data_IF_598009147963
#
_entry.id   IF_598009147963
#
_cell.length_a   1.000
_cell.length_b   1.000
_cell.length_c   1.000
_cell.angle_alpha   90.00
_cell.angle_beta   90.00
_cell.angle_gamma   90.00
#
_symmetry.space_group_name_H-M   'P 1'
#
loop_
_entity.id
_entity.type
_entity.pdbx_description
1 polymer ?
#
# COMPACT_ATOMS: atom_id res chain seq x y z
N UNK A 1 -17.15 -4.11 24.19
CA UNK A 1 -17.99 -4.09 23.62
C UNK A 1 -17.94 -4.70 21.84
N UNK A 2 -18.87 -5.48 21.27
CA UNK A 2 -19.05 -5.54 19.89
C UNK A 2 -19.09 -4.40 18.98
N UNK A 3 -18.95 -4.51 17.89
CA UNK A 3 -19.05 -2.92 16.63
C UNK A 3 -20.50 -3.59 16.47
N UNK A 4 -21.42 -5.01 16.04
CA UNK A 4 -22.93 -5.40 16.62
C UNK A 4 -24.11 -3.84 17.36
N UNK A 5 -22.65 -4.11 18.23
CA UNK A 5 -23.92 -3.77 19.68
C UNK A 5 -23.77 -1.64 19.24
N UNK A 6 -23.06 -1.38 17.83
CA UNK A 6 -23.09 -0.09 18.20
C UNK A 6 -24.17 0.15 17.08
N UNK A 7 -24.46 1.56 17.10
CA UNK A 7 -25.65 2.35 16.25
C UNK A 7 -25.33 1.90 15.09
N UNK A 8 -26.22 1.52 13.72
CA UNK A 8 -25.84 1.46 12.88
C UNK A 8 -25.07 2.03 11.55
N UNK A 9 -25.45 3.56 11.90
CA UNK A 9 -24.80 4.41 11.49
C UNK A 9 -23.41 5.29 11.99
N UNK A 10 -23.19 4.41 13.15
CA UNK A 10 -22.02 4.28 13.53
C UNK A 10 -20.53 2.95 13.41
N UNK A 11 -21.26 2.10 12.55
CA UNK A 11 -20.64 1.41 12.69
C UNK A 11 -19.48 1.25 11.04
N UNK A 12 -18.81 0.45 11.15
CA UNK A 12 -17.42 0.83 10.17
C UNK A 12 -17.62 0.81 8.88
N UNK A 13 -18.25 0.06 8.25
CA UNK A 13 -18.52 -0.82 7.13
C UNK A 13 -20.28 0.02 6.60
N UNK A 14 -20.80 0.40 7.42
CA UNK A 14 -21.96 1.33 7.07
C UNK A 14 -21.37 3.17 7.05
N UNK A 15 -21.06 3.50 7.67
CA UNK A 15 -20.00 4.84 7.60
C UNK A 15 -19.07 4.44 6.22
N UNK A 16 -18.73 3.63 6.15
CA UNK A 16 -17.71 3.72 4.52
C UNK A 16 -18.53 3.69 3.50
N UNK A 17 -19.76 3.27 3.38
CA UNK A 17 -21.08 2.82 2.44
C UNK A 17 -21.69 4.43 2.44
N UNK A 18 -22.03 5.03 3.19
CA UNK A 18 -22.89 6.00 3.86
C UNK A 18 -22.14 7.80 3.36
N UNK A 19 -20.54 7.82 4.25
CA UNK A 19 -19.64 8.85 4.36
C UNK A 19 -18.32 8.76 3.57
N UNK A 20 -18.43 8.00 3.03
CA UNK A 20 -16.83 7.10 2.14
C UNK A 20 -15.77 7.03 3.21
N UNK A 21 -14.65 7.07 2.26
CA UNK A 21 -13.29 6.34 3.55
C UNK A 21 -12.46 7.85 4.26
N UNK A 22 -13.02 9.08 3.91
CA UNK A 22 -12.40 9.97 4.77
C UNK A 22 -13.25 10.00 5.96
N UNK A 23 -14.15 9.92 6.25
CA UNK A 23 -15.06 10.10 7.52
C UNK A 23 -14.48 9.22 8.38
N UNK A 24 -13.70 8.06 8.06
CA UNK A 24 -13.09 6.81 8.75
C UNK A 24 -11.57 7.12 9.23
N UNK A 25 -11.01 6.52 10.79
CA UNK A 25 -10.01 6.61 11.07
C UNK A 25 -9.26 5.42 10.35
N UNK A 26 -7.68 5.23 10.36
CA UNK A 26 -7.23 4.29 9.97
C UNK A 26 -7.48 2.45 10.58
N UNK A 27 -7.90 2.71 11.86
CA UNK A 27 -8.33 1.76 12.97
C UNK A 27 -10.01 1.19 12.29
N UNK A 28 -10.80 2.41 12.02
CA UNK A 28 -11.85 1.83 11.59
C UNK A 28 -12.09 1.27 10.20
N UNK A 29 -10.82 1.44 9.27
CA UNK A 29 -10.26 1.24 7.92
C UNK A 29 -9.75 -0.23 7.95
N UNK A 30 -8.60 -0.71 8.87
CA UNK A 30 -8.40 -1.72 9.05
C UNK A 30 -9.92 -2.42 9.80
N UNK A 31 -10.56 -2.23 10.49
CA UNK A 31 -11.14 -2.84 11.25
C UNK A 31 -12.27 -3.47 9.45
N UNK A 32 -13.14 -2.66 8.71
CA UNK A 32 -12.95 -3.33 8.45
C UNK A 32 -12.41 -4.53 7.28
N UNK A 33 -11.37 -4.21 6.83
CA UNK A 33 -10.58 -5.17 6.60
C UNK A 33 -10.67 -6.74 7.42
N UNK A 34 -10.21 -6.17 8.86
CA UNK A 34 -9.86 -7.59 9.68
C UNK A 34 -11.45 -8.25 9.49
N UNK A 35 -12.42 -7.48 9.31
CA UNK A 35 -14.05 -8.03 9.60
C UNK A 35 -14.10 -8.79 11.06
N UNK A 36 -13.67 -9.28 11.54
CA UNK A 36 -13.85 -9.83 12.84
C UNK A 36 -12.79 -9.25 14.01
N UNK A 37 -13.21 -9.47 15.10
CA UNK A 37 -11.96 -9.05 16.11
C UNK A 37 -11.49 -10.37 16.42
N UNK A 38 -10.72 -10.42 17.66
CA UNK A 38 -10.22 -11.82 18.30
C UNK A 38 -11.21 -11.77 20.14
N UNK A 39 -10.87 -12.84 20.69
CA UNK A 39 -11.69 -12.80 21.69
C UNK A 39 -10.47 -12.16 22.80
N UNK A 40 -11.45 -10.67 23.48
CA UNK A 40 -11.53 -9.91 24.16
C UNK A 40 -11.52 -8.31 23.81
N UNK A 41 -11.00 -8.56 22.45
CA UNK A 41 -10.60 -7.29 21.05
C UNK A 41 -11.90 -6.83 20.37
N UNK A 42 -12.42 -6.23 19.91
CA UNK A 42 -13.27 -5.75 18.24
C UNK A 42 -12.50 -5.45 17.42
N UNK A 43 -12.84 -5.87 16.18
CA UNK A 43 -12.12 -5.51 15.06
C UNK A 43 -11.65 -4.18 15.15
N UNK A 44 -11.98 -3.29 15.48
CA UNK A 44 -11.46 -1.59 15.64
C UNK A 44 -10.34 -1.62 16.69
N UNK A 45 -10.48 -2.71 17.99
CA UNK A 45 -9.04 -2.04 19.38
C UNK A 45 -8.50 -2.90 18.46
N UNK A 46 -8.48 -4.43 17.67
CA UNK A 46 -7.35 -4.80 16.59
C UNK A 46 -6.83 -3.66 15.72
N UNK A 47 -7.59 -2.83 15.28
CA UNK A 47 -6.56 -1.84 14.51
C UNK A 47 -6.13 -1.13 14.68
N UNK A 48 -6.80 -0.65 15.72
CA UNK A 48 -5.55 0.54 17.02
C UNK A 48 -4.18 -0.42 17.53
N UNK A 49 -4.47 -1.43 18.18
CA UNK A 49 -3.41 -2.52 18.59
C UNK A 49 -2.27 -2.33 16.91
N UNK A 50 -3.02 -2.59 15.93
CA UNK A 50 -1.68 -2.61 14.40
C UNK A 50 -1.09 -1.67 14.24
N UNK A 51 -1.79 0.02 14.54
CA UNK A 51 -1.43 1.20 14.15
C UNK A 51 -0.30 1.60 15.18
N UNK A 52 -0.73 0.86 16.68
CA UNK A 52 0.47 1.56 17.62
C UNK A 52 1.65 0.73 17.76
N UNK A 53 1.27 -0.64 17.23
CA UNK A 53 2.56 -1.56 17.19
C UNK A 53 3.42 -1.17 16.00
N UNK A 54 2.84 -0.78 15.01
CA UNK A 54 3.83 -1.01 13.86
C UNK A 54 4.06 1.17 13.47
N UNK A 55 3.57 1.72 14.38
CA UNK A 55 3.37 3.32 14.13
C UNK A 55 3.43 3.79 12.88
N UNK A 56 3.25 3.05 12.11
CA UNK A 56 2.39 3.70 10.95
C UNK A 56 1.88 2.66 9.80
N UNK A 57 0.88 3.15 8.91
CA UNK A 57 0.32 2.37 7.87
C UNK A 57 1.48 1.79 6.58
N UNK A 58 2.62 2.92 6.61
CA UNK A 58 3.63 2.07 5.69
C UNK A 58 4.22 0.97 6.20
N UNK A 59 4.66 1.40 7.53
CA UNK A 59 5.60 -0.07 8.45
C UNK A 59 4.93 -1.20 8.15
N UNK A 60 3.31 -1.05 8.80
CA UNK A 60 2.26 -2.13 8.71
C UNK A 60 2.51 -3.10 7.71
N UNK A 61 2.46 -1.80 6.09
CA UNK A 61 2.37 -2.46 4.69
C UNK A 61 3.56 -3.26 4.88
N UNK A 62 4.65 -2.83 4.65
CA UNK A 62 6.10 -3.32 4.38
C UNK A 62 6.30 -4.77 5.59
N UNK A 63 5.73 -4.78 6.75
CA UNK A 63 6.06 -5.70 7.84
C UNK A 63 5.88 -6.97 7.22
N UNK A 64 7.07 -8.02 7.13
CA UNK A 64 7.26 -9.65 7.14
C UNK A 64 6.25 -10.44 7.81
N UNK A 65 6.13 -11.87 7.15
CA UNK A 65 5.15 -12.39 7.91
C UNK A 65 5.19 -12.60 9.59
N UNK A 66 6.64 -12.63 9.60
CA UNK A 66 6.44 -13.29 11.10
C UNK A 66 6.39 -11.81 12.26
N UNK A 67 6.43 -10.70 11.71
CA UNK A 67 6.23 -9.50 12.35
C UNK A 67 5.31 -9.28 12.57
N UNK A 68 4.45 -8.86 11.36
CA UNK A 68 2.41 -9.29 11.00
C UNK A 68 2.07 -10.06 12.23
N UNK A 69 2.59 -11.26 11.92
CA UNK A 69 1.99 -12.40 13.06
C UNK A 69 2.71 -12.39 14.65
N UNK A 70 3.30 -11.19 15.04
CA UNK A 70 3.55 -10.94 16.37
C UNK A 70 2.10 -10.46 17.07
N UNK A 71 1.14 -10.11 16.47
CA UNK A 71 -0.02 -9.47 17.02
C UNK A 71 -1.07 -10.46 16.98
N UNK A 72 -1.54 -10.64 18.60
CA UNK A 72 -2.70 -12.07 18.35
C UNK A 72 -3.63 -11.73 17.57
N UNK A 73 -4.26 -12.78 16.47
CA UNK A 73 -5.22 -12.85 15.76
C UNK A 73 -4.62 -12.30 14.18
N UNK A 74 -3.29 -12.16 14.02
CA UNK A 74 -2.74 -11.98 12.32
C UNK A 74 -1.82 -12.81 11.85
N UNK A 75 -3.06 -13.84 11.57
CA UNK A 75 -2.23 -14.98 10.71
C UNK A 75 -2.08 -15.02 9.65
N UNK A 76 -1.47 -16.27 8.77
CA UNK A 76 -0.91 -16.09 7.27
C UNK A 76 -1.99 -15.83 6.74
N UNK A 77 -3.38 -16.35 6.94
CA UNK A 77 -4.20 -15.84 5.93
C UNK A 77 -4.98 -14.05 6.10
N UNK A 78 -4.87 -13.61 6.74
CA UNK A 78 -5.09 -11.91 7.15
C UNK A 78 -3.40 -11.49 6.16
N UNK A 79 -2.44 -12.02 6.37
CA UNK A 79 -1.22 -11.25 5.82
C UNK A 79 -1.31 -11.60 4.21
N UNK A 80 -1.46 -12.96 3.91
CA UNK A 80 -1.87 -13.09 2.59
C UNK A 80 -2.81 -12.12 1.57
N UNK A 81 -3.91 -11.77 2.35
CA UNK A 81 -5.50 -10.78 2.23
C UNK A 81 -4.73 -9.52 1.77
N UNK A 82 -3.91 -9.43 2.39
CA UNK A 82 -2.89 -7.67 2.60
C UNK A 82 -2.57 -7.46 2.19
N UNK A 83 -1.53 -8.13 1.59
CA UNK A 83 -0.79 -8.21 0.13
C UNK A 83 -1.01 -8.61 -0.66
N UNK A 84 -2.21 -9.73 -0.93
CA UNK A 84 -3.06 -9.13 -2.42
C UNK A 84 -3.55 -8.29 -2.34
N UNK A 85 -4.45 -7.57 -1.47
CA UNK A 85 -5.14 -6.17 -1.65
C UNK A 85 -3.88 -5.01 -2.15
N UNK A 86 -2.55 -4.76 -1.55
CA UNK A 86 -1.41 -4.34 -2.09
C UNK A 86 -1.24 -3.92 -3.15
N UNK A 87 -1.01 -5.46 -3.72
CA UNK A 87 -0.67 -6.02 -5.15
C UNK A 87 -1.86 -5.59 -5.70
N UNK A 88 -2.97 -5.67 -5.79
CA UNK A 88 -4.31 -5.84 -6.11
C UNK A 88 -4.25 -3.80 -6.75
N UNK A 89 -4.05 -3.26 -5.51
CA UNK A 89 -4.14 -1.51 -5.66
C UNK A 89 -2.68 -1.06 -6.72
N UNK A 90 -1.59 -1.72 -6.16
CA UNK A 90 -0.17 -1.32 -7.18
C UNK A 90 -0.78 -1.67 -8.78
N UNK A 91 -1.29 -2.75 -9.14
CA UNK A 91 -1.82 -3.09 -10.51
C UNK A 91 -2.58 -2.30 -11.13
N UNK A 92 -3.74 -1.60 -10.26
CA UNK A 92 -4.84 -1.15 -10.61
C UNK A 92 -4.36 0.81 -11.21
N UNK A 93 -3.22 1.50 -9.96
CA UNK A 93 -3.02 2.18 -10.22
C UNK A 93 -2.02 2.06 -11.37
N UNK A 94 -0.98 1.22 -11.51
CA UNK A 94 -0.18 0.93 -12.82
C UNK A 94 -1.09 0.88 -14.05
N UNK A 95 -1.98 0.28 -13.81
CA UNK A 95 -3.08 0.26 -15.15
C UNK A 95 -3.48 1.94 -15.72
N UNK A 96 -3.77 2.54 -14.88
CA UNK A 96 -4.03 3.92 -14.88
C UNK A 96 -3.10 4.94 -15.16
N UNK A 97 -1.97 4.59 -15.01
CA UNK A 97 -0.76 5.44 -15.28
C UNK A 97 -0.23 4.73 -16.92
N UNK A 98 -0.12 3.44 -17.19
CA UNK A 98 -0.33 3.14 -18.63
C UNK A 98 -1.61 3.99 -19.47
N UNK A 99 -2.89 3.65 -19.06
CA UNK A 99 -3.82 4.14 -19.73
C UNK A 99 -3.71 5.67 -19.77
N UNK A 100 -3.33 6.82 -18.97
CA UNK A 100 -3.34 8.49 -19.13
C UNK A 100 -2.16 8.65 -19.67
N UNK A 101 -2.30 9.98 -19.62
CA UNK A 101 -0.73 11.28 -19.76
C UNK A 101 -0.23 11.51 -19.05
N UNK A 102 -0.47 10.57 -17.65
CA UNK A 102 -0.07 10.63 -15.77
C UNK A 102 1.17 10.88 -15.84
N UNK A 103 2.39 10.37 -16.46
CA UNK A 103 3.40 11.10 -16.37
C UNK A 103 3.65 12.23 -16.80
N UNK A 104 2.83 13.23 -17.18
CA UNK A 104 3.08 14.59 -17.62
C UNK A 104 3.37 15.72 -16.48
N UNK A 105 3.88 15.37 -15.04
CA UNK A 105 4.40 16.16 -14.17
C UNK A 105 5.59 15.06 -13.41
N UNK A 106 6.43 15.89 -12.76
CA UNK A 106 6.86 15.28 -11.96
C UNK A 106 6.66 15.28 -10.85
N UNK A 107 5.20 15.31 -10.30
CA UNK A 107 4.38 14.60 -9.03
C UNK A 107 4.52 13.55 -9.86
N UNK A 108 3.59 13.61 -10.61
CA UNK A 108 3.01 12.36 -10.95
C UNK A 108 4.06 10.86 -11.25
N UNK A 109 4.99 11.45 -11.99
CA UNK A 109 6.62 10.78 -11.87
C UNK A 109 6.63 9.88 -10.34
N UNK A 110 6.97 10.96 -9.31
CA UNK A 110 6.87 10.50 -7.65
C UNK A 110 6.09 9.64 -7.76
N UNK A 111 4.76 10.28 -7.81
CA UNK A 111 3.86 9.17 -7.38
C UNK A 111 4.05 7.65 -8.07
N UNK A 112 4.36 7.44 -9.15
CA UNK A 112 4.73 6.35 -10.10
C UNK A 112 5.46 5.47 -9.30
N UNK A 113 6.88 6.46 -8.85
CA UNK A 113 7.91 5.47 -8.48
C UNK A 113 7.45 5.28 -7.29
N UNK A 114 6.65 5.95 -5.95
CA UNK A 114 6.58 5.79 -4.45
C UNK A 114 5.68 4.68 -4.92
N UNK A 115 4.93 4.34 -5.62
CA UNK A 115 4.23 2.72 -5.51
C UNK A 115 4.65 2.02 -6.11
N UNK A 116 5.43 2.08 -7.36
CA UNK A 116 6.98 0.94 -7.95
C UNK A 116 7.82 0.60 -6.81
N UNK A 117 8.41 1.08 -5.69
CA UNK A 117 9.33 0.51 -5.29
C UNK A 117 8.93 0.79 -3.50
N UNK A 118 7.89 0.67 -3.23
CA UNK A 118 7.13 0.82 -1.81
C UNK A 118 7.38 -0.60 -1.51
N UNK A 119 8.49 0.17 -0.37
CA UNK A 119 8.88 -1.21 0.20
C UNK A 119 10.51 -1.71 0.36
N UNK A 120 10.86 -0.80 -1.31
CA UNK A 120 12.66 -1.36 -1.38
C UNK A 120 13.29 -0.46 -0.51
N UNK A 121 14.41 -1.60 -0.31
CA UNK A 121 15.28 -0.90 0.70
C UNK A 121 16.79 -0.42 0.60
N UNK A 122 16.79 -0.38 -0.98
CA UNK A 122 17.85 0.14 -1.82
C UNK A 122 17.68 1.14 -2.80
N UNK A 123 18.47 2.01 -2.93
CA UNK A 123 19.17 3.17 -4.28
C UNK A 123 18.74 1.98 -5.92
N UNK A 124 17.40 2.46 -6.05
CA UNK A 124 17.90 1.97 -7.71
C UNK A 124 17.89 2.93 -8.82
N UNK A 125 18.42 2.95 -9.93
CA UNK A 125 18.27 3.73 -10.98
C UNK A 125 17.33 3.22 -11.78
N UNK A 126 16.68 4.01 -12.42
CA UNK A 126 15.16 3.27 -13.49
C UNK A 126 15.03 4.56 -14.43
N UNK A 127 14.89 4.30 -15.89
CA UNK A 127 14.55 4.56 -16.81
C UNK A 127 13.33 4.82 -17.30
N UNK A 128 12.29 5.26 -17.58
CA UNK A 128 10.98 5.74 -17.97
C UNK A 128 10.84 5.91 -19.55
N UNK A 129 10.76 4.65 -20.38
CA UNK A 129 10.39 5.08 -21.57
C UNK A 129 9.01 5.65 -21.98
N UNK A 130 9.03 6.69 -22.34
CA UNK A 130 8.02 7.58 -22.73
C UNK A 130 7.60 7.72 -24.11
N UNK A 131 5.90 7.53 -24.20
CA UNK A 131 5.44 7.83 -25.80
C UNK A 131 5.65 9.59 -25.57
N UNK A 132 5.40 10.12 -27.12
CA UNK A 132 5.16 11.58 -27.45
C UNK A 132 3.97 12.34 -26.24
N UNK A 133 3.56 11.47 -26.16
CA UNK A 133 2.17 12.10 -25.07
C UNK A 133 1.94 12.03 -23.44
N UNK A 134 3.60 11.32 -23.31
CA UNK A 134 3.46 11.20 -22.14
C UNK A 134 3.11 9.45 -21.25
N UNK A 135 2.87 9.12 -22.04
CA UNK A 135 2.92 7.50 -21.83
C UNK A 135 3.77 6.85 -21.55
N UNK A 136 3.62 6.00 -20.23
CA UNK A 136 5.03 4.80 -20.21
C UNK A 136 4.59 3.64 -21.43
N UNK A 137 5.28 3.81 -21.80
CA UNK A 137 5.62 2.93 -22.87
C UNK A 137 6.39 1.06 -22.25
N UNK A 138 7.43 1.50 -21.02
CA UNK A 138 8.24 0.25 -20.83
C UNK A 138 8.83 0.96 -19.40
N UNK A 139 9.30 0.43 -18.74
CA UNK A 139 10.58 0.82 -17.77
C UNK A 139 11.47 -0.19 -17.70
N UNK A 140 13.14 0.03 -17.35
CA UNK A 140 14.17 -0.43 -16.99
C UNK A 140 14.32 0.27 -15.71
N UNK A 141 14.98 -0.80 -14.89
CA UNK A 141 15.79 -0.54 -13.46
C UNK A 141 17.22 -0.29 -14.45
N UNK A 142 17.94 0.39 -14.35
CA UNK A 142 19.27 0.13 -15.23
C UNK A 142 20.59 -0.46 -14.40
N UNK A 143 20.35 -0.07 -12.80
CA UNK A 143 21.38 -0.17 -11.74
C UNK A 143 20.78 -0.34 -10.34
N UNK A 144 21.35 -1.08 -9.71
CA UNK A 144 20.58 -0.94 -8.21
C UNK A 144 22.09 -1.10 -7.48
N UNK A 145 22.63 0.15 -6.53
CA UNK A 145 23.27 -0.05 -6.08
C UNK A 145 23.77 0.86 -4.85
N UNK A 146 24.79 0.84 -3.73
CA UNK A 146 25.03 1.85 -2.78
C UNK A 146 25.44 3.09 -3.10
N UNK A 147 24.90 4.18 -3.05
CA UNK A 147 24.86 5.56 -3.32
C UNK A 147 26.68 6.46 -3.64
N UNK A 148 27.21 5.38 -4.00
CA UNK A 148 28.54 5.87 -4.23
C UNK A 148 29.15 5.69 -5.94
N UNK A 149 28.26 4.65 -6.23
CA UNK A 149 29.38 4.95 -8.07
C UNK A 149 28.34 4.75 -8.95
N UNK A 150 28.09 5.24 -10.10
CA UNK A 150 27.44 5.62 -11.36
C UNK A 150 28.30 4.34 -12.55
N UNK A 151 27.83 3.43 -12.66
CA UNK A 151 28.43 3.29 -14.58
C UNK A 151 27.32 2.82 -15.18
N UNK A 152 27.45 3.47 -16.13
CA UNK A 152 26.44 3.50 -17.60
C UNK A 152 27.30 2.99 -18.07
N UNK A 153 26.67 2.08 -18.72
CA UNK A 153 27.00 1.15 -19.70
C UNK A 153 26.26 1.56 -21.12
N UNK A 154 26.45 1.98 -22.52
CA UNK A 154 25.86 2.38 -22.86
C UNK A 154 26.06 1.57 -23.99
N UNK A 155 24.95 0.95 -24.58
CA UNK A 155 24.69 0.10 -26.12
C UNK A 155 24.44 1.24 -26.86
N UNK A 156 25.42 1.13 -27.77
CA UNK A 156 24.87 1.39 -29.05
C UNK A 156 24.73 0.35 -30.32
N UNK A 157 23.65 1.03 -30.59
CA UNK A 157 23.57 0.58 -32.10
C UNK A 157 24.19 0.82 -33.17
#
# INVERSE_FOLDING_TARGET
>A
MAITDWPQDQRPRERLIGQGAAALSDAELLAIFLRIGVRGKSAVDLGREMIGHFGSLGRLFSASLTEFSAINGLGVAKYAQLQAMLELARRALAEELQAGDLLSSPAAVRQYLQLKWHGAEHESFMVLFLDVKNRLIADAELFRGTLTQISALQVRN
#
